data_IF_605587248858
#
_entry.id   IF_605587248858
#
_cell.length_a   1.000
_cell.length_b   1.000
_cell.length_c   1.000
_cell.angle_alpha   90.00
_cell.angle_beta   90.00
_cell.angle_gamma   90.00
#
_symmetry.space_group_name_H-M   'P 1'
#
loop_
_entity.id
_entity.type
_entity.pdbx_description
1 polymer ?
#
# COMPACT_ATOMS: atom_id res chain seq x y z
N UNK A 1 -37.32 60.13 5.08
CA UNK A 1 -35.80 59.73 5.28
C UNK A 1 -36.12 58.14 5.23
N UNK A 2 -37.04 57.43 5.07
CA UNK A 2 -37.12 56.06 4.85
C UNK A 2 -35.90 55.28 3.65
N UNK A 3 -36.38 56.19 2.50
CA UNK A 3 -35.43 55.89 1.41
C UNK A 3 -33.85 56.05 1.42
N UNK A 4 -33.78 56.90 2.56
CA UNK A 4 -32.17 57.01 2.30
C UNK A 4 -31.70 55.55 3.01
N UNK A 5 -32.10 55.20 4.34
CA UNK A 5 -31.86 54.34 4.78
C UNK A 5 -31.74 52.89 4.46
N UNK A 6 -32.53 52.92 3.08
CA UNK A 6 -32.87 51.51 2.24
C UNK A 6 -31.92 51.86 0.93
N UNK A 7 -31.57 52.51 0.70
CA UNK A 7 -30.26 52.75 -0.13
C UNK A 7 -29.33 52.72 0.65
N UNK A 8 -28.68 52.84 1.55
CA UNK A 8 -27.80 52.41 1.99
C UNK A 8 -27.81 51.22 2.20
N UNK A 9 -28.34 50.52 2.70
CA UNK A 9 -28.44 49.18 3.18
C UNK A 9 -28.20 48.20 2.13
N UNK A 10 -29.25 48.38 0.61
CA UNK A 10 -28.90 48.09 -0.45
C UNK A 10 -27.41 48.57 -1.21
N UNK A 11 -26.93 49.87 -1.36
CA UNK A 11 -25.80 49.73 -1.58
C UNK A 11 -24.40 48.92 -0.52
N UNK A 12 -24.36 49.01 0.49
CA UNK A 12 -23.69 47.98 1.08
C UNK A 12 -23.77 46.62 0.58
N UNK A 13 -25.48 45.89 0.63
CA UNK A 13 -25.33 44.51 0.16
C UNK A 13 -24.61 44.50 -1.12
N UNK A 14 -24.94 45.45 -2.38
CA UNK A 14 -24.27 45.24 -3.50
C UNK A 14 -22.68 45.00 -3.92
N UNK A 15 -21.90 45.89 -2.39
CA UNK A 15 -20.54 46.28 -2.43
C UNK A 15 -20.00 44.71 -1.92
N UNK A 16 -21.21 44.06 -0.54
CA UNK A 16 -20.33 42.53 -0.23
C UNK A 16 -20.65 41.45 -1.53
N UNK A 17 -22.09 41.47 -2.17
CA UNK A 17 -21.98 40.64 -3.10
C UNK A 17 -21.08 40.80 -4.09
N UNK A 18 -20.78 42.09 -4.81
CA UNK A 18 -19.38 42.09 -5.40
C UNK A 18 -18.10 41.57 -5.26
N UNK A 19 -17.76 41.70 -3.73
CA UNK A 19 -16.51 41.17 -3.29
C UNK A 19 -16.88 39.69 -3.25
N UNK A 20 -17.69 38.62 -2.59
CA UNK A 20 -18.13 37.53 -2.57
C UNK A 20 -18.05 36.92 -4.12
N UNK A 21 -18.49 37.89 -5.07
CA UNK A 21 -18.45 36.93 -6.22
C UNK A 21 -16.78 37.44 -7.44
N UNK A 22 -15.92 38.87 -6.78
CA UNK A 22 -14.61 38.85 -6.99
C UNK A 22 -13.72 37.89 -6.41
N UNK A 23 -14.28 37.59 -5.11
CA UNK A 23 -13.20 36.44 -4.84
C UNK A 23 -13.44 35.01 -4.64
N UNK A 24 -14.95 34.81 -5.48
CA UNK A 24 -14.91 33.17 -5.71
C UNK A 24 -14.45 33.34 -6.93
N UNK A 25 -13.77 33.95 -7.88
CA UNK A 25 -13.08 33.81 -9.21
C UNK A 25 -11.84 33.75 -9.04
N UNK A 26 -10.93 34.21 -7.50
CA UNK A 26 -9.74 34.23 -7.20
C UNK A 26 -9.22 32.75 -6.25
N UNK A 27 -10.30 32.40 -6.20
CA UNK A 27 -10.52 30.66 -4.98
C UNK A 27 -10.37 29.94 -5.96
N UNK A 28 -10.45 30.27 -7.22
CA UNK A 28 -11.21 28.84 -8.70
C UNK A 28 -9.54 28.86 -8.40
N UNK A 29 -9.69 27.22 -8.89
CA UNK A 29 -8.58 26.06 -9.09
C UNK A 29 -7.81 26.65 -10.83
N UNK A 30 -6.56 26.75 -10.07
CA UNK A 30 -5.67 27.36 -11.70
C UNK A 30 -4.70 26.28 -11.70
N UNK A 31 -4.36 25.58 -10.66
CA UNK A 31 -3.24 25.08 -10.93
C UNK A 31 -2.88 23.53 -10.23
N UNK A 32 -2.55 22.52 -10.72
CA UNK A 32 -2.40 21.36 -9.94
C UNK A 32 -1.07 21.23 -9.73
N UNK A 33 0.04 20.56 -9.61
CA UNK A 33 1.24 20.27 -9.22
C UNK A 33 1.21 18.09 -8.57
N UNK A 34 2.06 17.44 -9.03
CA UNK A 34 2.49 16.22 -8.12
C UNK A 34 3.84 16.52 -7.84
N UNK A 35 3.65 16.29 -6.54
CA UNK A 35 5.14 15.95 -6.04
C UNK A 35 5.42 15.01 -5.00
N UNK A 36 6.26 14.32 -5.42
CA UNK A 36 6.83 12.66 -5.25
C UNK A 36 7.63 13.35 -4.20
N UNK A 37 7.72 12.78 -2.94
CA UNK A 37 8.60 13.23 -1.76
C UNK A 37 9.42 12.35 -1.53
N UNK A 38 9.89 11.84 -2.30
CA UNK A 38 10.82 9.95 -2.44
C UNK A 38 10.88 10.38 -3.99
N UNK A 39 12.24 9.60 -4.27
CA UNK A 39 12.64 9.14 -5.36
C UNK A 39 11.56 8.00 -6.59
N UNK A 40 11.61 8.11 -7.92
CA UNK A 40 10.68 7.38 -8.45
C UNK A 40 11.56 6.67 -9.45
N UNK A 41 11.18 5.79 -9.46
CA UNK A 41 11.94 4.61 -10.88
C UNK A 41 10.88 4.42 -11.90
N UNK A 42 9.47 4.12 -11.34
CA UNK A 42 8.50 3.79 -12.68
C UNK A 42 7.69 5.16 -13.30
N UNK A 43 7.64 5.88 -12.36
CA UNK A 43 6.78 7.39 -11.92
C UNK A 43 7.68 8.39 -12.56
N UNK A 44 8.99 8.31 -12.64
CA UNK A 44 10.31 9.31 -13.07
C UNK A 44 9.49 9.89 -14.38
N UNK A 45 9.19 11.40 -14.41
CA UNK A 45 9.09 12.22 -15.07
C UNK A 45 7.29 11.75 -16.00
N UNK A 46 6.63 11.65 -14.91
CA UNK A 46 4.95 10.93 -15.35
C UNK A 46 4.09 11.81 -14.27
N UNK A 47 4.50 13.25 -13.86
CA UNK A 47 3.64 13.95 -13.05
C UNK A 47 2.94 14.70 -13.78
N UNK A 48 3.39 15.35 -15.11
CA UNK A 48 2.20 16.28 -16.27
C UNK A 48 1.35 14.90 -16.52
N UNK A 49 1.83 13.84 -17.30
CA UNK A 49 0.98 12.68 -17.75
C UNK A 49 -0.17 12.61 -16.39
N UNK A 50 0.05 12.11 -15.27
CA UNK A 50 -0.63 12.07 -14.63
C UNK A 50 -1.65 12.99 -14.21
N UNK A 51 -1.25 13.87 -14.31
CA UNK A 51 -2.11 15.45 -13.89
C UNK A 51 -3.26 15.80 -15.41
N UNK A 52 -2.87 15.36 -16.31
CA UNK A 52 -3.89 15.77 -17.79
C UNK A 52 -4.85 14.53 -18.00
N UNK A 53 -4.29 13.19 -17.23
CA UNK A 53 -5.05 12.15 -17.74
C UNK A 53 -6.58 11.86 -16.13
N UNK A 54 -5.88 12.75 -15.25
CA UNK A 54 -7.03 12.62 -13.92
C UNK A 54 -7.77 14.25 -14.25
N UNK A 55 -8.67 13.85 -14.58
CA UNK A 55 -9.57 15.08 -14.99
C UNK A 55 -10.11 16.25 -14.06
N UNK A 56 -9.22 16.76 -13.28
CA UNK A 56 -9.10 17.66 -12.27
C UNK A 56 -10.43 19.27 -13.03
N UNK A 57 -11.04 19.35 -12.15
CA UNK A 57 -11.89 20.23 -12.04
C UNK A 57 -11.49 21.92 -12.19
N UNK A 58 -10.85 21.92 -13.16
CA UNK A 58 -10.03 23.66 -12.92
C UNK A 58 -11.25 24.47 -13.00
N UNK A 59 -11.31 25.44 -13.05
CA UNK A 59 -12.03 27.05 -12.57
C UNK A 59 -13.18 26.86 -11.86
N UNK A 60 -13.40 25.47 -10.75
CA UNK A 60 -14.00 25.33 -9.63
C UNK A 60 -13.47 25.71 -8.38
N UNK A 61 -14.25 26.81 -7.41
CA UNK A 61 -13.93 26.67 -6.49
C UNK A 61 -13.35 25.87 -5.73
N UNK A 62 -12.20 26.72 -5.28
CA UNK A 62 -11.00 25.67 -4.25
C UNK A 62 -11.73 24.89 -3.40
N UNK A 63 -12.35 25.45 -2.61
CA UNK A 63 -13.30 25.14 -1.25
C UNK A 63 -14.13 23.62 -1.47
N UNK A 64 -14.64 23.62 -2.79
CA UNK A 64 -15.36 22.53 -2.98
C UNK A 64 -14.56 21.37 -3.79
N UNK A 65 -13.75 21.07 -4.02
CA UNK A 65 -12.74 20.01 -4.28
C UNK A 65 -12.81 18.85 -3.78
N UNK A 66 -13.62 17.62 -3.91
CA UNK A 66 -13.51 16.62 -3.59
C UNK A 66 -12.11 15.66 -3.77
N UNK A 67 -11.24 16.15 -3.00
CA UNK A 67 -9.84 15.35 -2.80
C UNK A 67 -9.71 14.01 -2.53
N UNK A 68 -10.50 13.44 -1.73
CA UNK A 68 -11.03 12.02 -1.49
C UNK A 68 -11.18 11.66 -2.98
N UNK A 69 -12.01 11.88 -4.23
CA UNK A 69 -12.44 11.61 -5.35
C UNK A 69 -11.12 11.28 -5.77
N UNK A 70 -10.18 12.54 -5.98
CA UNK A 70 -8.98 12.97 -6.88
C UNK A 70 -8.28 11.75 -6.89
N UNK A 71 -7.63 11.54 -4.92
CA UNK A 71 -6.79 10.46 -4.69
C UNK A 71 -7.20 8.87 -5.32
N UNK A 72 -8.83 8.64 -4.78
CA UNK A 72 -9.16 7.36 -4.97
C UNK A 72 -8.79 6.94 -7.03
N UNK A 73 -8.95 8.02 -7.64
CA UNK A 73 -8.87 8.29 -9.04
C UNK A 73 -7.37 7.76 -9.91
N UNK A 74 -6.70 8.55 -9.28
CA UNK A 74 -5.00 8.44 -9.33
C UNK A 74 -4.63 7.34 -9.10
N UNK A 75 -4.81 6.87 -7.82
CA UNK A 75 -4.36 5.47 -7.34
C UNK A 75 -4.92 4.61 -8.11
N UNK A 76 -6.18 4.34 -8.49
CA UNK A 76 -6.78 3.42 -9.07
C UNK A 76 -6.16 3.01 -11.04
N UNK A 77 -5.60 4.29 -11.20
CA UNK A 77 -5.49 4.63 -12.68
C UNK A 77 -4.01 4.78 -12.68
N UNK A 78 -3.19 5.04 -11.81
CA UNK A 78 -1.66 4.85 -11.79
C UNK A 78 -1.47 3.89 -10.25
N UNK A 79 -1.17 2.35 -10.52
CA UNK A 79 -1.38 1.94 -9.33
C UNK A 79 0.16 1.40 -8.69
N UNK A 80 1.36 2.17 -9.11
CA UNK A 80 2.08 2.35 -8.39
C UNK A 80 2.28 3.80 -8.05
N UNK A 81 1.40 4.53 -7.85
CA UNK A 81 0.91 5.74 -6.96
C UNK A 81 0.06 5.45 -5.58
N UNK A 82 0.97 5.97 -4.50
CA UNK A 82 0.45 6.36 -3.22
C UNK A 82 0.00 7.56 -2.84
N UNK A 83 -1.00 8.04 -2.77
CA UNK A 83 -1.19 9.65 -2.25
C UNK A 83 -1.52 9.74 -0.75
N UNK A 84 -0.05 10.23 -0.33
CA UNK A 84 -0.56 10.65 0.65
C UNK A 84 -1.62 11.90 1.33
N UNK A 85 -1.38 12.95 0.82
CA UNK A 85 -2.33 13.92 0.92
C UNK A 85 -2.34 15.16 -0.49
N UNK A 86 -4.02 15.10 -0.81
CA UNK A 86 -4.22 16.61 -1.61
C UNK A 86 -4.27 17.87 -0.63
N UNK A 87 -2.80 18.89 -0.57
CA UNK A 87 -2.93 20.39 0.19
C UNK A 87 -3.84 21.48 -0.65
N UNK A 88 -4.06 22.16 -0.38
CA UNK A 88 -4.58 23.69 -0.65
C UNK A 88 -3.56 24.86 -0.54
N UNK A 89 -3.08 24.71 -2.04
CA UNK A 89 -1.77 26.07 -1.40
C UNK A 89 -2.67 27.31 -2.11
N UNK A 90 -3.44 28.50 -1.13
CA UNK A 90 -4.43 29.17 -1.08
C UNK A 90 -3.31 30.39 -2.11
N UNK A 91 -4.05 31.29 -3.12
CA UNK A 91 -5.87 31.18 -3.00
C UNK A 91 -6.15 29.88 -4.15
N UNK A 92 -5.70 29.58 -5.20
CA UNK A 92 -6.06 28.95 -6.25
C UNK A 92 -5.05 27.37 -7.08
N UNK A 93 -4.25 26.80 -5.75
CA UNK A 93 -3.57 25.42 -6.20
C UNK A 93 -3.64 24.64 -5.29
N UNK A 94 -3.62 23.12 -6.09
CA UNK A 94 -3.14 22.05 -5.15
C UNK A 94 -2.03 21.78 -5.53
N UNK A 95 -1.74 20.96 -4.69
CA UNK A 95 -0.12 20.24 -4.39
C UNK A 95 -0.62 18.59 -4.29
N UNK A 96 -0.31 17.56 -4.65
CA UNK A 96 -0.65 16.24 -4.49
C UNK A 96 0.71 15.73 -3.97
N UNK A 97 0.84 15.49 -2.92
CA UNK A 97 2.18 14.91 -2.17
C UNK A 97 1.79 13.19 -2.38
N UNK A 98 2.93 12.57 -3.19
CA UNK A 98 2.60 11.28 -3.30
C UNK A 98 4.18 10.16 -3.08
N UNK A 99 4.00 9.33 -3.07
CA UNK A 99 4.75 8.21 -2.93
C UNK A 99 5.02 7.28 -3.98
N UNK A 100 6.02 6.79 -4.35
CA UNK A 100 5.96 5.59 -5.36
C UNK A 100 6.02 4.24 -4.50
N UNK A 101 4.81 3.14 -5.00
CA UNK A 101 4.78 2.42 -4.01
C UNK A 101 5.86 1.43 -4.20
N UNK A 102 6.47 0.39 -3.54
CA UNK A 102 7.39 -0.64 -3.79
C UNK A 102 6.97 -1.56 -3.83
N UNK A 103 7.04 -2.46 -5.01
CA UNK A 103 6.75 -3.99 -4.95
C UNK A 103 7.38 -4.57 -4.20
N UNK A 104 6.59 -5.68 -3.20
CA UNK A 104 7.27 -6.31 -2.01
C UNK A 104 6.28 -7.99 -2.09
N UNK A 105 5.86 -8.25 -2.40
CA UNK A 105 5.03 -9.53 -2.63
C UNK A 105 4.41 -9.74 -4.00
N UNK A 106 4.84 -10.98 -4.49
CA UNK A 106 4.21 -11.88 -5.60
C UNK A 106 3.34 -12.71 -5.46
N UNK A 107 2.29 -13.19 -5.92
CA UNK A 107 1.38 -14.20 -5.49
C UNK A 107 1.21 -14.70 -7.15
N UNK A 108 0.97 -16.19 -7.17
CA UNK A 108 0.19 -16.94 -8.12
C UNK A 108 -0.91 -17.51 -8.23
N UNK A 109 -1.69 -16.84 -9.99
CA UNK A 109 -3.05 -17.12 -9.81
C UNK A 109 -3.38 -18.05 -10.80
N UNK A 110 -4.36 -18.58 -10.36
CA UNK A 110 -5.26 -19.81 -10.97
C UNK A 110 -6.03 -19.39 -11.52
N UNK A 111 -6.40 -19.52 -12.95
CA UNK A 111 -8.24 -19.53 -13.16
C UNK A 111 -8.45 -20.91 -14.09
N UNK A 112 -9.54 -21.57 -14.18
CA UNK A 112 -10.18 -23.21 -13.98
C UNK A 112 -8.95 -24.32 -14.20
N UNK A 113 -8.05 -23.48 -13.16
CA UNK A 113 -7.08 -24.60 -12.84
C UNK A 113 -5.88 -24.26 -13.58
N UNK A 114 -5.89 -23.81 -14.25
CA UNK A 114 -4.57 -23.71 -15.34
C UNK A 114 -3.89 -22.07 -14.48
N UNK A 115 -2.20 -22.18 -14.29
CA UNK A 115 -1.85 -20.86 -13.94
C UNK A 115 -2.47 -19.92 -14.81
N UNK A 116 -2.46 -18.44 -14.60
CA UNK A 116 -2.79 -17.27 -15.32
C UNK A 116 -1.84 -16.28 -15.24
N UNK A 117 -1.22 -16.32 -14.12
CA UNK A 117 0.08 -15.08 -14.13
C UNK A 117 0.53 -14.93 -12.49
N UNK A 118 1.62 -14.21 -12.25
CA UNK A 118 1.98 -13.44 -10.99
C UNK A 118 1.32 -12.12 -10.62
N UNK A 119 0.73 -11.79 -9.60
CA UNK A 119 0.05 -10.63 -9.20
C UNK A 119 1.32 -9.75 -8.09
N UNK A 120 1.61 -8.94 -8.85
CA UNK A 120 2.36 -7.91 -8.17
C UNK A 120 1.97 -7.09 -7.11
N UNK A 121 2.66 -6.85 -5.46
CA UNK A 121 1.73 -6.18 -4.72
C UNK A 121 2.85 -5.54 -3.86
N UNK A 122 2.27 -4.26 -3.04
CA UNK A 122 3.13 -3.85 -2.23
C UNK A 122 2.58 -4.76 -1.32
N UNK A 123 3.20 -3.71 0.07
CA UNK A 123 3.00 -3.65 1.61
C UNK A 123 1.55 -3.58 2.45
N UNK A 124 0.60 -2.85 1.04
CA UNK A 124 -0.39 -2.63 1.54
C UNK A 124 -1.64 -3.56 0.53
N UNK A 125 -1.21 -5.31 0.12
CA UNK A 125 -1.52 -5.59 -0.78
C UNK A 125 -2.33 -4.97 -2.17
N UNK A 126 -1.90 -3.78 -2.61
CA UNK A 126 -2.13 -3.09 -3.77
C UNK A 126 -2.05 -3.81 -5.01
N UNK A 127 -2.27 -4.10 -5.99
CA UNK A 127 -2.24 -5.06 -7.36
C UNK A 127 -1.49 -4.00 -8.14
N UNK A 128 0.41 -4.11 -7.88
CA UNK A 128 0.81 -3.11 -9.07
C UNK A 128 1.12 -3.51 -10.37
N UNK A 129 1.32 -4.70 -10.41
CA UNK A 129 1.64 -5.07 -11.82
C UNK A 129 1.34 -6.73 -12.16
N UNK A 130 1.32 -7.58 -12.99
CA UNK A 130 1.13 -8.53 -13.38
C UNK A 130 2.24 -9.18 -14.63
N UNK A 131 3.24 -10.22 -13.91
CA UNK A 131 4.00 -10.60 -14.72
C UNK A 131 3.69 -12.50 -14.88
N UNK A 132 4.29 -12.64 -16.43
CA UNK A 132 3.47 -13.28 -17.15
C UNK A 132 4.83 -14.54 -16.69
N UNK A 133 6.33 -14.33 -16.42
CA UNK A 133 7.49 -15.73 -15.42
C UNK A 133 7.09 -14.74 -14.34
N UNK A 134 8.25 -15.59 -13.36
CA UNK A 134 8.69 -14.64 -12.35
C UNK A 134 10.32 -15.95 -11.71
N UNK A 135 10.84 -15.12 -11.39
CA UNK A 135 12.15 -15.75 -10.94
C UNK A 135 12.61 -15.02 -9.41
N UNK A 136 12.24 -15.83 -8.67
CA UNK A 136 12.54 -15.48 -7.15
C UNK A 136 14.18 -15.68 -7.31
N UNK A 137 14.24 -14.06 -6.62
CA UNK A 137 15.94 -13.25 -6.29
C UNK A 137 15.94 -12.51 -5.79
N UNK A 138 16.78 -11.88 -4.82
CA UNK A 138 17.26 -10.83 -3.91
C UNK A 138 16.56 -9.11 -4.52
N UNK A 139 16.40 -9.10 -5.61
CA UNK A 139 15.66 -7.69 -6.00
C UNK A 139 14.55 -8.18 -6.57
N UNK A 140 13.49 -9.17 -6.47
CA UNK A 140 12.13 -9.66 -6.70
C UNK A 140 10.97 -9.73 -5.61
N UNK A 141 10.30 -9.26 -5.63
CA UNK A 141 9.20 -9.64 -4.53
C UNK A 141 9.31 -10.94 -4.01
N UNK A 142 8.91 -10.70 -2.78
CA UNK A 142 9.01 -11.95 -2.38
C UNK A 142 7.54 -12.96 -2.53
N UNK A 143 7.66 -14.27 -3.15
CA UNK A 143 6.78 -15.28 -3.67
C UNK A 143 6.30 -15.65 -2.09
N UNK A 144 4.89 -15.32 -2.62
CA UNK A 144 3.83 -15.80 -1.41
C UNK A 144 2.86 -16.99 -1.95
N UNK A 145 2.56 -18.38 -1.41
CA UNK A 145 2.16 -19.17 -1.75
C UNK A 145 1.09 -18.96 -0.48
N UNK A 146 -0.26 -19.96 -1.46
CA UNK A 146 -1.09 -20.09 -0.38
C UNK A 146 -1.79 -21.71 -0.56
N UNK A 147 -1.95 -22.49 0.26
CA UNK A 147 -2.11 -23.53 -0.17
C UNK A 147 -3.96 -23.60 0.09
N UNK A 148 -4.13 -24.02 -1.24
CA UNK A 148 -5.73 -23.73 -1.74
C UNK A 148 -5.53 -22.89 -3.21
N UNK A 149 -6.22 -23.23 -4.22
CA UNK A 149 -6.43 -22.40 -5.25
C UNK A 149 -6.75 -20.82 -5.13
N UNK A 150 -5.88 -20.09 -5.19
CA UNK A 150 -6.12 -18.49 -6.01
C UNK A 150 -6.93 -18.22 -6.59
N UNK A 151 -8.01 -18.43 -6.78
CA UNK A 151 -8.61 -18.28 -8.24
C UNK A 151 -9.62 -16.47 -7.30
N UNK A 152 -8.73 -15.85 -8.07
CA UNK A 152 -9.43 -14.17 -8.43
C UNK A 152 -9.06 -13.48 -9.55
N UNK A 153 -9.60 -12.39 -9.87
CA UNK A 153 -9.92 -11.32 -10.85
C UNK A 153 -9.16 -10.21 -10.30
N UNK A 154 -8.36 -10.26 -9.36
CA UNK A 154 -8.33 -8.95 -9.50
C UNK A 154 -7.32 -8.18 -10.47
N UNK A 155 -7.42 -6.86 -10.40
CA UNK A 155 -7.00 -6.28 -11.82
C UNK A 155 -5.82 -5.30 -11.17
N UNK A 156 -4.97 -5.05 -11.97
CA UNK A 156 -4.12 -3.82 -11.61
C UNK A 156 -4.91 -2.70 -11.27
N UNK A 157 -4.22 -1.75 -9.85
CA UNK A 157 -5.23 -1.11 -9.89
C UNK A 157 -5.83 -0.83 -8.49
N UNK A 158 -6.29 -1.98 -8.11
CA UNK A 158 -6.96 -3.00 -7.33
C UNK A 158 -6.18 -3.04 -5.82
N UNK A 159 -6.90 -3.41 -4.55
CA UNK A 159 -6.21 -3.95 -3.41
C UNK A 159 -6.61 -5.44 -3.56
N UNK A 160 -5.76 -6.65 -3.20
CA UNK A 160 -6.29 -7.81 -2.71
C UNK A 160 -7.42 -8.31 -1.83
N UNK A 161 -8.14 -8.96 -2.27
CA UNK A 161 -9.54 -8.91 -1.36
C UNK A 161 -9.52 -10.46 -1.55
N UNK A 162 -8.81 -11.23 -0.82
CA UNK A 162 -9.11 -12.85 0.09
C UNK A 162 -9.50 -12.81 1.23
N UNK A 163 -9.66 -14.43 1.75
CA UNK A 163 -10.03 -14.57 2.87
C UNK A 163 -8.96 -14.69 3.19
N UNK A 164 -7.93 -15.19 3.29
CA UNK A 164 -6.10 -14.71 3.73
C UNK A 164 -6.00 -13.98 3.92
N UNK A 165 -6.60 -12.36 3.50
CA UNK A 165 -5.61 -10.94 3.59
C UNK A 165 -5.59 -10.63 5.01
N UNK A 166 -6.61 -10.49 5.56
CA UNK A 166 -6.12 -10.18 7.11
C UNK A 166 -4.33 -11.26 7.76
N UNK A 167 -4.54 -12.32 7.09
CA UNK A 167 -3.02 -12.89 7.65
C UNK A 167 -2.06 -12.19 6.85
N UNK A 168 -2.05 -11.90 5.48
CA UNK A 168 -1.50 -11.37 4.80
C UNK A 168 -0.74 -10.21 4.94
N UNK A 169 -1.82 -9.52 5.25
CA UNK A 169 -1.73 -8.50 5.79
C UNK A 169 -0.86 -7.75 7.31
N UNK A 170 -1.51 -8.86 7.93
CA UNK A 170 -0.33 -8.78 9.32
C UNK A 170 0.84 -9.13 9.13
N UNK A 171 0.92 -10.14 8.80
CA UNK A 171 2.34 -10.50 8.10
C UNK A 171 3.21 -9.52 7.38
N UNK A 172 2.63 -8.86 7.03
CA UNK A 172 3.10 -7.69 6.05
C UNK A 172 3.42 -6.32 6.70
N UNK A 173 2.44 -6.03 8.21
CA UNK A 173 3.10 -4.99 8.90
C UNK A 173 3.97 -6.08 9.45
N UNK A 174 4.27 -7.22 10.39
CA UNK A 174 5.47 -7.70 11.09
C UNK A 174 6.71 -7.23 10.27
N UNK A 175 6.71 -7.85 8.74
CA UNK A 175 7.88 -8.26 7.88
C UNK A 175 8.20 -6.28 8.12
N UNK A 176 7.32 -5.12 7.73
CA UNK A 176 7.83 -3.65 7.57
C UNK A 176 7.94 -3.63 9.20
N UNK A 177 7.52 -4.07 10.44
CA UNK A 177 8.10 -3.43 11.97
C UNK A 177 9.52 -4.53 11.92
N UNK A 178 9.51 -5.46 11.03
CA UNK A 178 11.30 -6.10 11.24
C UNK A 178 12.23 -5.27 11.01
N UNK A 179 11.87 -4.67 9.55
CA UNK A 179 12.56 -3.96 8.56
C UNK A 179 11.69 -3.00 7.45
N UNK A 180 11.46 -1.71 7.19
CA UNK A 180 11.02 -1.01 7.21
C UNK A 180 11.98 -0.76 5.49
N UNK A 181 12.54 -1.31 4.76
CA UNK A 181 13.34 -1.30 3.79
C UNK A 181 13.22 -2.47 3.18
N UNK A 182 12.05 -2.34 1.46
CA UNK A 182 11.92 -3.17 0.98
C UNK A 182 13.03 -3.79 0.21
N UNK A 183 13.82 -3.56 0.08
CA UNK A 183 15.14 -4.03 -0.74
C UNK A 183 15.76 -5.29 0.82
N UNK A 184 15.82 -5.09 1.74
CA UNK A 184 16.02 -5.98 2.69
C UNK A 184 15.44 -6.65 2.98
N UNK A 185 13.79 -6.53 2.71
CA UNK A 185 13.14 -7.34 3.31
C UNK A 185 13.31 -8.71 1.94
N UNK A 186 13.23 -8.19 0.59
CA UNK A 186 13.63 -9.01 -0.34
C UNK A 186 15.04 -9.95 -0.35
N UNK A 187 16.23 -8.97 0.08
CA UNK A 187 16.95 -9.96 -0.06
C UNK A 187 17.21 -10.74 1.31
N UNK A 188 16.26 -10.88 2.43
CA UNK A 188 16.41 -11.78 4.00
C UNK A 188 15.66 -12.92 3.06
N UNK A 189 13.98 -12.83 2.79
CA UNK A 189 13.02 -13.26 2.63
C UNK A 189 12.68 -14.21 1.21
N UNK A 190 12.61 -15.62 1.04
CA UNK A 190 12.38 -15.96 -0.20
C UNK A 190 11.10 -16.24 -0.48
N UNK A 191 10.35 -17.03 0.07
CA UNK A 191 9.18 -17.48 0.22
C UNK A 191 8.67 -17.74 1.48
N UNK A 192 7.11 -17.33 1.27
CA UNK A 192 6.06 -17.61 2.27
C UNK A 192 5.08 -18.36 2.03
N UNK A 193 4.79 -19.39 2.89
CA UNK A 193 3.96 -20.40 2.75
C UNK A 193 2.61 -20.28 3.23
N UNK A 194 1.01 -19.98 3.14
CA UNK A 194 0.51 -19.66 4.13
C UNK A 194 -0.61 -20.81 4.26
N UNK A 195 -1.13 -21.32 5.18
CA UNK A 195 -1.57 -22.29 5.26
C UNK A 195 -0.81 -23.86 5.39
N UNK A 196 0.40 -23.72 5.77
CA UNK A 196 1.10 -24.61 5.72
C UNK A 196 0.96 -25.97 5.89
N UNK A 197 0.16 -26.86 5.79
CA UNK A 197 -0.23 -28.16 6.59
C UNK A 197 -1.40 -27.97 7.39
N UNK A 198 -1.77 -27.03 7.88
CA UNK A 198 -2.81 -27.15 8.54
C UNK A 198 -3.29 -25.20 8.58
N UNK A 199 -4.24 -25.31 8.51
CA UNK A 199 -5.39 -23.73 8.42
C UNK A 199 -4.46 -22.83 9.35
N UNK A 200 -3.77 -21.55 9.38
CA UNK A 200 -3.57 -20.86 9.96
C UNK A 200 -1.73 -20.56 10.24
N UNK A 201 -1.41 -22.03 9.75
CA UNK A 201 -0.24 -22.56 9.83
C UNK A 201 0.86 -21.43 8.48
N UNK A 202 2.07 -20.62 9.09
CA UNK A 202 2.90 -19.94 8.14
C UNK A 202 4.52 -20.53 8.15
N UNK A 203 4.72 -20.99 7.23
CA UNK A 203 6.08 -20.90 6.79
C UNK A 203 7.20 -20.25 5.94
N UNK A 204 7.98 -19.90 6.56
CA UNK A 204 8.76 -18.24 5.86
C UNK A 204 10.07 -19.20 5.25
N UNK A 205 10.80 -19.26 4.37
CA UNK A 205 11.81 -19.59 3.70
C UNK A 205 12.85 -18.52 3.64
N UNK A 206 14.02 -18.44 4.32
CA UNK A 206 14.57 -17.18 4.40
C UNK A 206 15.63 -17.60 3.01
N UNK A 207 16.49 -16.82 2.39
CA UNK A 207 17.61 -16.91 1.42
C UNK A 207 18.79 -17.20 1.58
N UNK A 208 18.76 -17.33 3.41
CA UNK A 208 20.44 -17.91 4.23
C UNK A 208 20.07 -20.09 3.94
N UNK A 209 18.64 -19.78 3.90
CA UNK A 209 18.61 -21.56 3.99
C UNK A 209 18.13 -21.63 5.22
N UNK A 210 18.02 -20.78 6.47
CA UNK A 210 16.66 -21.19 7.29
C UNK A 210 15.20 -21.42 7.09
N UNK A 211 14.97 -21.89 7.56
CA UNK A 211 13.03 -22.11 7.60
C UNK A 211 12.57 -21.36 8.61
N UNK A 212 11.25 -20.87 9.09
CA UNK A 212 10.87 -20.60 9.93
C UNK A 212 9.47 -20.77 9.69
N UNK A 213 8.94 -21.52 10.72
CA UNK A 213 7.61 -21.91 11.31
C UNK A 213 6.80 -21.74 12.11
N UNK A 214 5.59 -21.11 12.04
CA UNK A 214 4.73 -20.18 12.66
C UNK A 214 3.75 -21.05 12.84
N UNK A 215 3.30 -21.63 14.07
CA UNK A 215 2.30 -22.33 14.11
C UNK A 215 1.04 -21.71 14.46
N UNK A 216 -0.08 -21.73 13.83
CA UNK A 216 -1.41 -21.09 14.34
C UNK A 216 -0.85 -19.76 13.78
N UNK A 217 -0.59 -19.20 12.83
CA UNK A 217 -0.21 -17.80 13.18
C UNK A 217 -1.30 -16.72 13.06
N UNK A 218 -2.48 -17.41 12.63
CA UNK A 218 -3.81 -16.31 13.40
C UNK A 218 -3.84 -15.87 14.57
N UNK A 219 -2.98 -16.92 15.32
CA UNK A 219 -3.27 -15.56 17.12
C UNK A 219 -1.50 -15.57 16.93
N UNK A 220 -1.52 -14.49 18.31
CA UNK A 220 -0.28 -14.11 18.31
C UNK A 220 1.05 -13.81 17.53
N UNK A 221 0.90 -13.45 15.90
CA UNK A 221 1.70 -13.53 14.82
C UNK A 221 2.34 -12.75 15.40
N UNK A 222 2.76 -11.51 15.75
CA UNK A 222 3.61 -10.80 16.17
C UNK A 222 5.02 -11.61 17.15
N UNK A 223 4.35 -11.40 18.44
CA UNK A 223 5.46 -12.64 19.33
C UNK A 223 5.85 -13.59 18.93
N UNK A 224 5.16 -14.56 17.61
CA UNK A 224 5.87 -15.98 17.44
C UNK A 224 6.55 -15.51 16.51
N UNK A 225 6.86 -14.32 15.29
CA UNK A 225 7.34 -13.50 14.45
C UNK A 225 8.40 -13.11 14.91
N UNK A 226 8.32 -12.40 16.07
CA UNK A 226 9.66 -11.70 16.49
C UNK A 226 10.19 -12.84 17.36
N UNK A 227 10.04 -14.02 18.34
CA UNK A 227 10.57 -14.79 18.91
C UNK A 227 11.29 -15.53 17.84
N UNK A 228 10.66 -16.31 16.44
CA UNK A 228 11.84 -16.60 15.55
C UNK A 228 12.74 -15.73 15.01
N UNK A 229 12.52 -14.68 14.96
CA UNK A 229 13.54 -13.65 14.61
C UNK A 229 14.67 -13.58 15.41
N UNK A 230 14.57 -13.69 16.79
CA UNK A 230 16.00 -13.55 17.92
C UNK A 230 16.00 -14.93 17.38
N UNK A 231 15.28 -16.11 17.71
CA UNK A 231 16.48 -17.24 17.44
C UNK A 231 17.46 -17.08 16.07
N UNK A 232 16.90 -16.84 15.10
CA UNK A 232 17.53 -16.54 13.80
C UNK A 232 18.52 -15.71 14.10
N UNK A 233 18.34 -14.55 14.65
CA UNK A 233 19.28 -13.28 14.63
C UNK A 233 20.67 -13.88 15.35
N UNK A 234 20.45 -15.40 16.36
CA UNK A 234 21.74 -15.75 17.19
C UNK A 234 22.34 -16.88 16.43
N UNK A 235 21.89 -17.49 15.62
CA UNK A 235 22.50 -18.09 14.91
C UNK A 235 23.73 -17.66 14.30
N UNK A 236 24.80 -18.49 14.70
CA UNK A 236 25.66 -18.66 14.07
C UNK A 236 25.90 -19.41 12.73
N UNK A 237 25.22 -19.86 12.03
CA UNK A 237 24.97 -20.87 10.85
C UNK A 237 23.59 -20.69 10.33
N UNK A 238 23.30 -19.64 9.56
CA UNK A 238 22.09 -19.73 8.66
C UNK A 238 21.87 -20.22 7.66
N UNK A 239 22.81 -21.50 7.52
CA UNK A 239 23.15 -22.29 5.91
C UNK A 239 21.22 -23.36 5.73
N UNK A 240 21.15 -24.09 6.78
CA UNK A 240 20.15 -24.54 6.80
C UNK A 240 19.64 -24.54 8.69
N UNK A 241 18.22 -25.72 8.93
CA UNK A 241 17.69 -25.77 10.07
C UNK A 241 16.49 -24.76 10.02
N UNK A 242 15.58 -25.28 11.16
CA UNK A 242 14.18 -24.96 11.26
C UNK A 242 14.23 -24.24 12.84
N UNK A 243 13.51 -22.77 12.49
CA UNK A 243 13.15 -22.75 13.71
C UNK A 243 11.63 -22.69 13.68
N UNK A 244 11.09 -23.25 14.51
CA UNK A 244 9.42 -23.71 15.33
C UNK A 244 8.97 -22.36 16.26
N UNK A 245 7.71 -21.61 16.12
CA UNK A 245 7.50 -20.81 17.19
C UNK A 245 5.80 -21.74 17.21
N UNK A 246 5.20 -21.55 18.83
CA UNK A 246 4.01 -21.59 18.29
C UNK A 246 3.52 -21.60 20.39
N UNK A 247 2.00 -21.19 20.40
CA UNK A 247 1.78 -21.47 21.54
C UNK A 247 1.19 -22.94 22.72
N UNK A 248 2.19 -22.95 23.85
CA UNK A 248 1.91 -23.69 24.45
C UNK A 248 1.21 -24.68 25.48
N UNK A 249 0.34 -25.00 26.01
CA UNK A 249 -0.76 -25.80 26.56
C UNK A 249 -0.94 -24.52 28.25
N UNK A 250 0.60 -23.69 28.41
CA UNK A 250 -0.01 -22.50 29.05
C UNK A 250 -0.03 -21.24 28.89
N UNK A 251 -0.84 -21.00 27.57
CA UNK A 251 -0.59 -20.13 26.76
C UNK A 251 0.42 -18.83 26.66
N UNK A 252 1.59 -19.75 26.12
CA UNK A 252 2.90 -19.31 26.46
C UNK A 252 3.38 -19.18 25.14
N UNK A 253 4.15 -18.31 24.77
CA UNK A 253 4.74 -18.26 23.25
C UNK A 253 5.79 -18.50 23.36
N UNK A 254 6.42 -20.10 22.86
CA UNK A 254 8.10 -20.79 22.93
C UNK A 254 8.27 -21.16 21.41
N UNK A 255 9.41 -21.10 21.05
CA UNK A 255 10.15 -21.76 20.13
C UNK A 255 11.29 -22.80 20.38
N UNK A 256 11.85 -23.53 19.39
CA UNK A 256 13.00 -24.09 19.51
C UNK A 256 13.64 -24.24 17.93
N UNK A 257 14.63 -24.19 17.97
CA UNK A 257 15.92 -24.49 16.70
C UNK A 257 16.26 -26.26 16.49
N UNK A 258 16.07 -26.39 15.34
CA UNK A 258 16.49 -27.88 15.29
C UNK A 258 17.30 -27.32 13.51
N UNK A 259 18.74 -27.69 13.92
CA UNK A 259 19.78 -27.43 12.76
C UNK A 259 19.74 -28.16 11.35
#
# INVERSE_FOLDING_TARGET
MKNKSLIISLSILAVIVLFVVLSSTIFCLKSVEINFVSNTIHLTQKEDEIIETTNFKYNQSIFFVNKQKYKNEIEQNYPYIKIINIETIFPNKLIVNAVERNELFTIKTYEENAFKNYLVLDDELKVLNTYQSFTNSHLNPILINIEGEFTQTNSVGSFLTSGNNDLIKNLAVELYAYNNNPLLLKANFEEINLNYGSTGDVRILMRSGVEIKLKDATTRLSEKFMLALSYYNELTDKTTGTITTYVNNEDKVVGYYVS
#
